data_IF_609567487387
#
_entry.id   IF_609567487387
#
_cell.length_a   1.000
_cell.length_b   1.000
_cell.length_c   1.000
_cell.angle_alpha   90.00
_cell.angle_beta   90.00
_cell.angle_gamma   90.00
#
_symmetry.space_group_name_H-M   'P 1'
#
loop_
_entity.id
_entity.type
_entity.pdbx_description
1 polymer ?
#
# COMPACT_ATOMS: atom_id res chain seq x y z
N UNK A 1 -10.59 -10.46 10.81
CA UNK A 1 -10.95 -9.26 9.74
C UNK A 1 -10.17 -8.21 10.03
N UNK A 2 -9.13 -8.04 9.58
CA UNK A 2 -8.00 -6.16 9.72
C UNK A 2 -9.36 -5.28 9.64
N UNK A 3 -9.58 -4.71 10.47
CA UNK A 3 -10.34 -2.92 10.34
C UNK A 3 -9.42 -2.17 9.75
N UNK A 4 -9.75 -1.78 8.79
CA UNK A 4 -9.29 -0.69 7.55
C UNK A 4 -9.54 0.70 9.12
N UNK A 5 -8.14 1.29 9.26
CA UNK A 5 -9.10 2.60 9.85
C UNK A 5 -9.70 3.84 9.05
N UNK A 6 -10.66 4.29 9.87
CA UNK A 6 -11.32 5.21 9.52
C UNK A 6 -11.20 5.92 8.88
N UNK A 7 -10.06 6.66 8.96
CA UNK A 7 -9.21 7.52 7.64
C UNK A 7 -8.93 7.22 6.29
N UNK A 8 -9.55 5.70 5.50
CA UNK A 8 -9.52 5.51 4.59
C UNK A 8 -7.88 5.47 3.82
N UNK A 9 -7.20 6.04 4.68
CA UNK A 9 -5.75 6.07 3.94
C UNK A 9 -4.70 4.54 3.99
N UNK A 10 -4.52 3.79 3.55
CA UNK A 10 -3.64 2.52 3.09
C UNK A 10 -2.36 2.53 4.30
N UNK A 11 -2.03 1.90 4.55
CA UNK A 11 -1.47 1.66 5.78
C UNK A 11 0.25 1.12 5.30
N UNK A 12 1.23 2.22 5.46
CA UNK A 12 2.22 1.79 4.82
C UNK A 12 2.95 0.87 5.71
N UNK A 13 2.87 -0.41 5.90
CA UNK A 13 3.37 -1.78 6.86
C UNK A 13 5.08 -1.57 6.67
N UNK A 14 5.53 -2.54 7.18
CA UNK A 14 7.14 -3.40 6.91
C UNK A 14 6.50 -4.98 7.74
N UNK A 15 6.64 -5.50 6.66
CA UNK A 15 6.76 -7.05 6.86
C UNK A 15 8.14 -7.92 6.97
N UNK A 16 7.53 -7.77 8.19
CA UNK A 16 8.99 -8.27 9.05
C UNK A 16 9.97 -9.57 8.88
N UNK A 17 9.14 -10.99 8.00
CA UNK A 17 9.70 -11.78 7.56
C UNK A 17 10.53 -11.86 6.63
N UNK A 18 10.46 -10.29 5.81
CA UNK A 18 11.35 -10.48 4.31
C UNK A 18 11.63 -9.13 4.59
N UNK A 19 11.40 -8.22 5.48
CA UNK A 19 11.85 -6.57 5.16
C UNK A 19 11.79 -5.71 4.54
N UNK A 20 10.53 -6.49 3.95
CA UNK A 20 9.87 -5.78 3.00
C UNK A 20 8.59 -4.39 3.18
N UNK A 21 8.62 -3.77 2.36
CA UNK A 21 7.41 -2.62 2.50
C UNK A 21 5.91 -3.34 2.17
N UNK A 22 4.87 -3.21 2.74
CA UNK A 22 3.62 -3.83 2.06
C UNK A 22 2.46 -2.46 2.26
N UNK A 23 1.67 -2.54 1.59
CA UNK A 23 0.54 -1.90 2.02
C UNK A 23 -0.85 -2.28 1.30
N UNK A 24 -2.02 -2.54 1.96
CA UNK A 24 -3.35 -2.98 1.87
C UNK A 24 -3.95 -2.22 1.07
N UNK A 25 -4.52 -2.29 -0.13
CA UNK A 25 -4.93 -1.48 -0.54
C UNK A 25 -6.25 -2.61 -1.08
N UNK A 26 -7.92 -2.05 -0.98
CA UNK A 26 -8.91 -3.03 -1.36
C UNK A 26 -9.07 -4.03 -1.01
N UNK A 27 -8.11 -4.26 0.33
CA UNK A 27 -8.50 -6.00 0.70
C UNK A 27 -7.10 -6.53 -0.18
N UNK A 28 -6.24 -6.06 -0.45
CA UNK A 28 -4.92 -6.88 -1.27
C UNK A 28 -4.06 -6.17 -0.78
N UNK A 29 -3.00 -7.03 -0.48
CA UNK A 29 -1.64 -6.63 0.23
C UNK A 29 -0.44 -6.62 -1.36
N UNK A 30 0.19 -5.00 -1.15
CA UNK A 30 0.95 -4.86 -2.62
C UNK A 30 2.53 -4.65 -1.77
N UNK A 31 3.22 -5.21 -2.61
CA UNK A 31 4.87 -5.42 -2.16
C UNK A 31 5.04 -4.33 -2.73
N UNK A 32 6.02 -3.63 -1.95
CA UNK A 32 6.70 -2.32 -2.82
C UNK A 32 8.09 -2.78 -2.69
N UNK A 33 8.88 -3.81 -2.37
CA UNK A 33 10.03 -3.54 -2.07
C UNK A 33 10.43 -3.26 -0.78
N UNK A 34 11.91 -3.44 -0.32
CA UNK A 34 12.61 -3.49 0.65
C UNK A 34 12.08 -1.86 1.35
N UNK A 35 11.99 -2.40 2.44
CA UNK A 35 10.83 -1.05 3.48
C UNK A 35 12.03 0.37 3.78
N UNK A 36 11.93 1.18 3.74
CA UNK A 36 12.52 2.45 4.47
C UNK A 36 13.79 2.83 3.11
N UNK A 37 13.37 2.15 1.50
CA UNK A 37 14.10 2.32 0.74
C UNK A 37 13.23 4.07 -0.02
N UNK A 38 14.14 4.85 -0.49
CA UNK A 38 13.21 5.96 -1.52
C UNK A 38 12.43 5.28 -2.61
N UNK A 39 13.05 4.42 -3.24
CA UNK A 39 12.07 3.36 -4.72
C UNK A 39 11.03 3.11 -3.61
N UNK A 40 11.16 2.32 -2.22
CA UNK A 40 9.46 1.91 -1.95
C UNK A 40 8.96 2.75 -1.10
N UNK A 41 9.12 4.16 -1.10
CA UNK A 41 8.27 5.19 -0.91
C UNK A 41 7.52 5.86 -2.04
N UNK A 42 8.37 5.70 -3.24
CA UNK A 42 7.91 6.20 -4.36
C UNK A 42 7.15 5.02 -5.31
N UNK A 43 6.99 4.17 -4.65
CA UNK A 43 6.14 3.18 -5.33
C UNK A 43 4.67 2.63 -4.40
N UNK A 44 4.70 3.86 -3.43
CA UNK A 44 3.91 3.69 -1.91
C UNK A 44 2.97 5.03 -2.65
N UNK A 45 3.72 5.85 -2.72
CA UNK A 45 2.97 7.31 -3.40
C UNK A 45 2.56 7.33 -5.07
N UNK A 46 3.11 5.99 -5.67
CA UNK A 46 2.55 5.98 -6.95
C UNK A 46 1.13 5.21 -6.79
N UNK A 47 0.84 3.97 -5.96
CA UNK A 47 -0.19 3.27 -6.22
C UNK A 47 -0.86 4.00 -5.25
N UNK A 48 -0.39 4.85 -4.33
CA UNK A 48 -1.38 5.78 -3.33
C UNK A 48 -2.47 6.77 -4.24
N UNK A 49 -1.49 7.49 -5.21
CA UNK A 49 -2.27 8.49 -5.98
C UNK A 49 -2.97 7.33 -6.96
N UNK A 50 -2.88 6.28 -7.74
CA UNK A 50 -3.72 5.82 -8.14
C UNK A 50 -5.07 5.21 -8.09
N UNK A 51 -4.95 4.84 -6.56
CA UNK A 51 -5.94 4.05 -6.34
C UNK A 51 -6.99 5.37 -5.18
N UNK A 52 -6.34 6.57 -5.13
CA UNK A 52 -6.83 7.62 -5.16
C UNK A 52 -7.81 8.30 -6.22
N UNK A 53 -7.09 8.71 -7.78
CA UNK A 53 -7.52 8.85 -8.49
C UNK A 53 -8.63 8.23 -9.46
N UNK A 54 -8.84 6.67 -8.80
CA UNK A 54 -9.82 5.35 -9.18
C UNK A 54 -11.25 5.78 -8.13
N UNK A 55 -10.80 6.84 -7.44
CA UNK A 55 -11.68 6.96 -6.37
C UNK A 55 -12.05 5.95 -5.09
N UNK A 56 -10.71 5.28 -4.90
CA UNK A 56 -10.24 4.40 -3.67
C UNK A 56 -10.16 2.71 -4.20
N UNK A 57 -10.39 2.66 -4.97
CA UNK A 57 -10.15 1.08 -5.99
C UNK A 57 -8.78 1.33 -7.14
N UNK A 58 -8.10 0.01 -6.53
CA UNK A 58 -7.60 -0.23 -7.80
C UNK A 58 -8.64 -0.79 -8.88
N UNK A 59 -7.41 -0.75 -9.79
CA UNK A 59 -8.19 -0.99 -11.27
C UNK A 59 -7.56 -2.72 -11.03
N UNK A 60 -9.12 -3.58 -10.74
CA UNK A 60 -8.90 -4.64 -10.80
C UNK A 60 -8.64 -5.89 -12.21
N UNK A 61 -7.34 -6.10 -12.12
CA UNK A 61 -7.03 -7.20 -13.35
C UNK A 61 -8.05 -7.97 -13.56
#
# INVERSE_FOLDING_TARGET
>A
MARLPENGIPTYRLHKAKGLAVVTLDGRDHYLGKHGTPESRAEYDRLVSLWIANGRRLPDS
#
